data_IF_434678573323
#
_entry.id   IF_434678573323
#
_cell.length_a   1.000
_cell.length_b   1.000
_cell.length_c   1.000
_cell.angle_alpha   90.00
_cell.angle_beta   90.00
_cell.angle_gamma   90.00
#
_symmetry.space_group_name_H-M   'P 1'
#
loop_
_entity.id
_entity.type
_entity.pdbx_description
1 polymer ?
#
# COMPACT_ATOMS: atom_id res chain seq x y z
N UNK A 1 -15.35 35.63 11.07
CA UNK A 1 -14.29 34.40 11.27
C UNK A 1 -14.94 33.08 11.90
N UNK A 2 -14.21 32.07 10.98
CA UNK A 2 -14.95 30.69 11.92
C UNK A 2 -13.92 30.34 12.90
N UNK A 3 -14.76 30.83 13.78
CA UNK A 3 -14.10 30.81 15.56
C UNK A 3 -14.35 28.91 15.88
N UNK A 4 -13.14 28.13 15.95
CA UNK A 4 -13.65 26.94 16.72
C UNK A 4 -14.32 27.35 18.12
N UNK A 5 -15.19 26.56 18.38
CA UNK A 5 -15.98 26.55 19.40
C UNK A 5 -15.41 25.83 20.72
N UNK A 6 -14.85 25.93 21.78
CA UNK A 6 -14.08 25.64 22.60
C UNK A 6 -14.77 24.92 23.72
N UNK A 7 -16.16 25.01 23.99
CA UNK A 7 -16.86 24.82 24.57
C UNK A 7 -16.99 23.26 24.90
N UNK A 8 -16.73 22.87 26.12
CA UNK A 8 -16.53 21.50 27.09
C UNK A 8 -14.98 20.37 26.95
N UNK A 9 -14.00 21.65 26.46
CA UNK A 9 -12.79 20.79 26.15
C UNK A 9 -11.56 21.85 27.27
N UNK A 10 -11.61 20.98 28.50
CA UNK A 10 -10.79 21.14 29.51
C UNK A 10 -9.08 21.13 29.63
N UNK A 11 -8.57 21.99 29.44
CA UNK A 11 -6.83 21.96 29.46
C UNK A 11 -6.81 21.14 30.76
N UNK A 12 -5.98 20.23 31.50
CA UNK A 12 -5.14 19.52 32.61
C UNK A 12 -3.74 19.97 32.65
N UNK A 13 -3.34 20.60 33.14
CA UNK A 13 -1.90 20.67 32.95
C UNK A 13 -1.13 19.92 34.33
N UNK A 14 -0.53 19.21 34.11
CA UNK A 14 0.13 18.11 35.00
C UNK A 14 1.06 17.93 34.91
N UNK A 15 1.99 19.27 35.30
CA UNK A 15 3.28 19.65 35.37
C UNK A 15 4.45 19.26 34.64
N UNK A 16 4.41 17.91 33.81
CA UNK A 16 5.23 17.33 32.79
C UNK A 16 4.74 17.03 31.97
N UNK A 17 3.20 17.25 31.83
CA UNK A 17 2.64 17.15 30.32
C UNK A 17 0.94 18.09 30.18
N UNK A 18 0.80 18.67 29.18
CA UNK A 18 -0.79 19.01 29.17
C UNK A 18 -1.42 18.47 27.97
N UNK A 19 -2.59 17.90 29.32
CA UNK A 19 -3.69 16.83 29.11
C UNK A 19 -4.75 18.10 28.00
N UNK A 20 -5.55 17.70 26.82
CA UNK A 20 -6.26 18.36 26.53
C UNK A 20 -7.64 17.31 26.34
N UNK A 21 -8.54 17.44 27.14
CA UNK A 21 -9.82 16.47 27.11
C UNK A 21 -11.11 17.57 26.65
N UNK A 22 -11.43 16.79 25.89
CA UNK A 22 -12.35 17.54 24.73
C UNK A 22 -13.98 16.61 24.38
N UNK A 23 -15.19 16.81 24.47
CA UNK A 23 -16.32 15.76 24.81
C UNK A 23 -17.03 15.89 23.51
N UNK A 24 -16.49 16.46 22.82
CA UNK A 24 -17.23 17.17 21.64
C UNK A 24 -16.63 16.21 20.14
N UNK A 25 -17.53 14.98 20.03
CA UNK A 25 -17.34 13.59 18.97
C UNK A 25 -17.07 14.24 17.54
N UNK A 26 -15.69 14.29 17.04
CA UNK A 26 -15.92 14.51 15.84
C UNK A 26 -15.51 12.67 14.99
N UNK A 27 -16.18 11.98 14.43
CA UNK A 27 -16.12 10.86 13.89
C UNK A 27 -14.85 10.33 12.72
N UNK A 28 -14.52 11.78 12.67
CA UNK A 28 -13.13 11.18 11.91
C UNK A 28 -11.87 11.45 12.77
N UNK A 29 -12.26 11.83 13.64
CA UNK A 29 -10.69 11.85 14.41
C UNK A 29 -10.46 10.35 15.18
N UNK A 30 -11.53 9.46 14.85
CA UNK A 30 -11.16 8.15 15.67
C UNK A 30 -10.38 7.10 14.91
N UNK A 31 -9.64 7.52 13.75
CA UNK A 31 -8.79 6.97 12.84
C UNK A 31 -7.80 7.45 12.67
N UNK A 32 -7.50 8.86 13.53
CA UNK A 32 -6.67 9.77 13.56
C UNK A 32 -6.00 9.85 14.86
N UNK A 33 -6.67 9.94 15.97
CA UNK A 33 -6.53 10.27 17.23
C UNK A 33 -5.39 8.82 17.97
N UNK A 34 -4.15 9.15 18.54
CA UNK A 34 -3.36 8.54 19.35
C UNK A 34 -3.97 8.62 20.32
N UNK A 35 -4.93 9.19 20.89
CA UNK A 35 -5.50 8.94 22.13
C UNK A 35 -7.03 8.39 22.36
N UNK A 36 -6.63 6.90 22.81
CA UNK A 36 -7.78 5.60 23.26
C UNK A 36 -6.71 4.57 23.63
N UNK A 37 -5.99 4.84 24.95
CA UNK A 37 -5.04 4.02 25.69
C UNK A 37 -5.87 2.73 26.14
N UNK A 38 -6.83 2.38 24.84
CA UNK A 38 -7.66 0.75 25.53
C UNK A 38 -8.17 0.07 23.87
N UNK A 39 -8.09 1.03 23.10
CA UNK A 39 -8.26 0.48 21.31
C UNK A 39 -6.82 0.48 20.53
N UNK A 40 -6.09 1.25 21.27
CA UNK A 40 -4.67 1.29 20.38
C UNK A 40 -4.17 -0.42 20.21
N UNK A 41 -4.29 -0.78 21.79
CA UNK A 41 -3.81 -1.78 21.31
C UNK A 41 -4.02 -3.30 20.47
N UNK A 42 -5.96 -2.93 20.57
CA UNK A 42 -6.54 -3.73 19.15
C UNK A 42 -5.83 -3.75 17.88
N UNK A 43 -6.72 -2.43 17.64
CA UNK A 43 -5.80 -2.21 16.36
C UNK A 43 -4.03 -2.60 15.85
N UNK A 44 -3.61 -1.88 16.63
CA UNK A 44 -1.80 -2.07 16.78
C UNK A 44 -1.28 -3.78 16.54
N UNK A 45 -2.37 -4.61 17.07
CA UNK A 45 -2.25 -6.05 16.91
C UNK A 45 -3.23 -7.09 15.46
N UNK A 46 -3.55 -6.09 15.56
CA UNK A 46 -4.62 -6.45 13.91
C UNK A 46 -3.85 -5.93 12.72
N UNK A 47 -3.09 -5.01 13.13
CA UNK A 47 -2.66 -4.55 11.76
C UNK A 47 -0.90 -5.25 11.90
N UNK A 48 -0.48 -5.66 13.12
CA UNK A 48 0.64 -6.55 12.89
C UNK A 48 0.35 -8.06 12.36
N UNK A 49 -0.75 -8.56 12.61
CA UNK A 49 -1.45 -9.92 12.05
C UNK A 49 -1.84 -9.53 10.62
N UNK A 50 -2.40 -8.43 9.77
CA UNK A 50 -2.15 -7.70 8.75
C UNK A 50 -1.38 -8.05 8.24
N UNK A 51 -0.22 -7.19 8.68
CA UNK A 51 1.37 -6.89 7.69
C UNK A 51 1.87 -8.54 7.84
N UNK A 52 1.61 -9.48 8.83
CA UNK A 52 2.30 -10.35 8.49
C UNK A 52 1.76 -11.67 7.59
N UNK A 53 0.37 -11.94 7.20
CA UNK A 53 -0.22 -11.90 6.39
C UNK A 53 0.59 -11.67 4.93
N UNK A 54 0.14 -10.09 4.63
CA UNK A 54 0.49 -9.67 3.68
C UNK A 54 2.08 -10.09 3.44
N UNK A 55 2.87 -10.04 4.09
CA UNK A 55 4.18 -10.62 4.26
C UNK A 55 4.32 -11.99 3.17
N UNK A 56 3.66 -13.37 4.11
CA UNK A 56 3.90 -14.33 3.57
C UNK A 56 2.87 -14.49 2.41
N UNK A 57 1.69 -13.75 2.11
CA UNK A 57 1.14 -14.13 0.65
C UNK A 57 2.49 -13.77 -0.37
N UNK A 58 2.95 -12.45 -0.18
CA UNK A 58 3.77 -11.71 -1.11
C UNK A 58 4.71 -12.90 -1.38
N UNK A 59 5.30 -13.48 -0.29
CA UNK A 59 6.56 -14.36 -0.51
C UNK A 59 6.30 -15.86 -1.39
N UNK A 60 4.73 -16.04 -1.07
CA UNK A 60 4.18 -17.34 -1.49
C UNK A 60 3.95 -16.61 -3.40
N UNK A 61 3.59 -15.75 -3.70
CA UNK A 61 3.42 -14.89 -5.10
C UNK A 61 4.95 -14.89 -5.46
N UNK A 62 5.94 -14.03 -5.07
CA UNK A 62 6.95 -14.11 -5.51
C UNK A 62 7.76 -16.09 -5.97
N UNK A 63 7.26 -16.67 -5.08
CA UNK A 63 7.93 -18.27 -5.01
C UNK A 63 6.89 -18.78 -6.50
N UNK A 64 6.04 -18.28 -6.73
CA UNK A 64 5.10 -18.90 -7.59
C UNK A 64 5.73 -18.43 -8.82
N UNK A 65 5.86 -17.15 -8.92
CA UNK A 65 5.88 -16.09 -10.21
C UNK A 65 7.74 -16.82 -10.60
N UNK A 66 8.57 -16.51 -9.51
CA UNK A 66 9.73 -17.56 -9.86
C UNK A 66 10.02 -19.18 -10.57
N UNK A 67 8.83 -19.58 -9.70
CA UNK A 67 8.96 -20.99 -10.14
C UNK A 67 7.77 -21.37 -11.68
N UNK A 68 6.80 -20.05 -12.29
CA UNK A 68 6.48 -20.42 -13.43
C UNK A 68 7.30 -18.77 -14.19
N UNK A 69 8.11 -18.69 -13.86
CA UNK A 69 9.51 -17.50 -14.84
C UNK A 69 10.23 -18.75 -15.46
N UNK A 70 10.63 -19.83 -14.50
CA UNK A 70 11.68 -21.15 -15.17
C UNK A 70 10.62 -22.15 -15.89
N UNK A 71 10.03 -21.91 -16.06
CA UNK A 71 9.32 -22.93 -17.01
C UNK A 71 8.37 -22.27 -18.22
N UNK A 72 8.33 -20.46 -17.81
CA UNK A 72 7.16 -20.38 -19.00
C UNK A 72 8.59 -18.96 -19.88
N UNK A 73 9.56 -19.04 -19.71
CA UNK A 73 9.97 -17.85 -20.85
C UNK A 73 10.20 -18.15 -21.80
N UNK A 74 9.22 -18.26 -22.68
CA UNK A 74 8.69 -18.77 -23.73
C UNK A 74 8.36 -17.36 -24.95
N UNK A 75 7.68 -16.46 -24.00
CA UNK A 75 6.78 -15.47 -24.50
C UNK A 75 6.64 -14.36 -24.22
N UNK A 76 7.43 -12.73 -24.97
CA UNK A 76 7.98 -11.69 -24.29
C UNK A 76 6.63 -11.19 -23.37
N UNK A 77 5.52 -11.34 -23.89
CA UNK A 77 4.55 -10.73 -22.99
C UNK A 77 4.08 -11.28 -21.40
N UNK A 78 4.43 -12.59 -21.12
CA UNK A 78 3.96 -13.30 -20.21
C UNK A 78 5.42 -12.82 -19.01
N UNK A 79 6.58 -12.86 -20.11
CA UNK A 79 7.80 -12.12 -19.19
C UNK A 79 7.52 -10.67 -18.84
N UNK A 80 7.12 -9.33 -19.33
CA UNK A 80 6.92 -8.08 -19.25
C UNK A 80 5.82 -8.75 -18.19
N UNK A 81 4.28 -9.00 -17.84
CA UNK A 81 3.64 -9.38 -17.04
C UNK A 81 4.09 -10.04 -15.64
N UNK A 82 5.47 -10.67 -15.92
CA UNK A 82 6.01 -11.41 -14.62
C UNK A 82 6.50 -10.53 -13.88
N UNK A 83 7.40 -9.84 -14.65
CA UNK A 83 8.24 -8.95 -13.66
C UNK A 83 7.87 -7.42 -13.39
N UNK A 84 6.31 -6.95 -14.33
CA UNK A 84 5.51 -6.01 -13.65
C UNK A 84 5.30 -6.74 -11.97
N UNK A 85 4.69 -8.12 -11.86
CA UNK A 85 4.07 -8.38 -10.61
C UNK A 85 5.28 -8.34 -9.65
N UNK A 86 6.36 -9.32 -10.06
CA UNK A 86 7.76 -9.36 -9.25
C UNK A 86 8.17 -7.68 -8.62
N UNK A 87 7.87 -6.82 -9.99
CA UNK A 87 8.19 -4.77 -9.16
C UNK A 87 6.95 -4.57 -8.42
N UNK A 88 6.08 -4.98 -8.48
CA UNK A 88 5.27 -4.60 -7.33
C UNK A 88 5.29 -5.45 -5.95
N UNK A 89 5.49 -6.56 -6.02
CA UNK A 89 5.55 -7.27 -4.82
C UNK A 89 6.59 -6.95 -3.96
N UNK A 90 7.99 -6.63 -4.88
CA UNK A 90 8.96 -5.81 -4.06
C UNK A 90 9.03 -5.02 -3.35
N UNK A 91 7.96 -3.93 -4.30
CA UNK A 91 7.61 -2.62 -3.83
C UNK A 91 7.11 -2.57 -2.45
N UNK A 92 5.79 -4.07 -2.27
CA UNK A 92 4.97 -4.25 -1.29
C UNK A 92 5.86 -4.50 -0.32
N UNK A 93 6.43 -5.36 -0.15
CA UNK A 93 7.68 -5.99 0.57
C UNK A 93 8.34 -4.98 1.97
N UNK A 94 8.79 -4.19 0.54
CA UNK A 94 9.53 -3.25 1.53
C UNK A 94 8.78 -1.95 1.71
N UNK A 95 7.67 -1.65 1.69
CA UNK A 95 6.72 -0.99 2.29
C UNK A 95 6.62 -1.66 3.25
N UNK A 96 6.40 -3.08 3.60
CA UNK A 96 6.12 -3.82 4.50
C UNK A 96 7.22 -3.73 5.59
N UNK A 97 8.51 -3.94 5.24
CA UNK A 97 9.39 -3.71 5.83
C UNK A 97 9.89 -2.85 6.54
N UNK A 98 9.48 -1.70 6.03
CA UNK A 98 9.72 0.16 6.72
C UNK A 98 8.83 0.07 7.74
N UNK A 99 7.35 -0.47 7.59
CA UNK A 99 6.45 -0.36 8.49
C UNK A 99 7.32 -0.93 9.74
N UNK A 100 7.93 -1.92 9.98
CA UNK A 100 8.06 -2.81 10.68
C UNK A 100 9.59 -2.07 11.72
N UNK A 101 10.65 -1.54 10.63
CA UNK A 101 11.63 -0.69 10.94
C UNK A 101 10.77 0.19 12.10
N UNK A 102 9.63 1.00 11.57
CA UNK A 102 9.55 2.24 12.06
C UNK A 102 8.64 1.66 13.46
N UNK A 103 7.73 0.64 13.30
CA UNK A 103 7.47 -0.11 14.72
C UNK A 103 8.07 -0.49 15.92
N UNK A 104 9.72 -1.15 15.02
CA UNK A 104 10.35 -1.24 16.00
C UNK A 104 11.01 -0.27 16.65
N UNK A 105 11.33 1.00 16.31
CA UNK A 105 12.24 1.86 16.83
C UNK A 105 11.17 2.93 17.62
N UNK A 106 9.86 2.35 17.46
CA UNK A 106 9.06 3.38 18.55
C UNK A 106 8.82 3.18 19.55
N UNK A 107 9.71 1.54 19.99
CA UNK A 107 10.25 1.62 21.67
C UNK A 107 10.89 1.74 21.81
N UNK A 108 12.31 2.72 20.89
CA UNK A 108 13.61 3.22 22.12
C UNK A 108 13.34 4.43 21.85
N UNK A 109 12.97 5.15 22.98
CA UNK A 109 13.03 6.41 22.59
C UNK A 109 12.49 7.81 22.06
N UNK A 110 11.97 8.46 22.65
CA UNK A 110 11.25 9.71 22.53
C UNK A 110 12.12 10.59 21.50
N UNK A 111 13.19 10.33 20.95
CA UNK A 111 14.35 11.55 20.63
C UNK A 111 14.45 10.78 18.97
N UNK A 112 13.36 10.22 18.36
CA UNK A 112 13.93 9.98 16.79
C UNK A 112 12.57 9.83 16.09
N UNK A 113 11.63 10.50 16.70
CA UNK A 113 10.46 10.58 15.87
C UNK A 113 10.03 11.47 14.42
N UNK A 114 10.58 12.40 14.88
CA UNK A 114 10.75 13.34 13.28
C UNK A 114 11.22 13.13 12.34
N UNK A 115 12.56 12.48 12.49
CA UNK A 115 13.30 12.61 11.34
C UNK A 115 12.89 10.79 10.58
N UNK A 116 12.42 10.06 11.66
CA UNK A 116 12.06 8.96 11.15
C UNK A 116 10.54 8.76 10.79
N UNK A 117 9.33 9.16 11.40
CA UNK A 117 8.38 9.44 10.38
C UNK A 117 8.70 10.49 9.22
N UNK A 118 9.65 11.45 9.08
CA UNK A 118 9.40 12.01 7.87
C UNK A 118 10.09 10.95 6.68
N UNK A 119 10.91 9.94 6.73
CA UNK A 119 11.88 9.17 6.21
C UNK A 119 10.55 7.97 5.92
N UNK A 120 10.13 7.71 7.04
CA UNK A 120 8.88 6.68 6.46
C UNK A 120 7.72 6.75 5.74
N UNK A 121 7.31 8.15 5.61
CA UNK A 121 5.88 8.39 4.96
C UNK A 121 6.39 9.11 3.81
N UNK A 122 7.87 9.57 3.63
CA UNK A 122 8.49 9.70 1.87
C UNK A 122 8.58 8.39 1.25
N UNK A 123 9.11 7.60 2.07
CA UNK A 123 9.52 5.88 1.44
C UNK A 123 7.82 5.19 1.07
N UNK A 124 7.24 5.32 2.29
CA UNK A 124 5.58 4.35 1.81
C UNK A 124 4.87 5.14 0.52
N UNK A 125 5.00 6.45 0.57
CA UNK A 125 4.52 7.19 -0.57
C UNK A 125 4.61 6.60 -1.87
N UNK A 126 6.68 6.46 -2.03
CA UNK A 126 7.14 6.42 -2.87
C UNK A 126 6.57 5.27 -3.80
N UNK A 127 6.65 3.94 -2.51
CA UNK A 127 6.25 2.86 -2.93
C UNK A 127 4.69 2.63 -3.38
N UNK A 128 3.61 3.62 -2.80
CA UNK A 128 2.96 3.59 -3.41
C UNK A 128 2.55 3.54 -4.63
N UNK A 129 3.34 5.09 -5.46
CA UNK A 129 3.37 5.51 -6.44
C UNK A 129 4.13 4.25 -7.24
N UNK A 130 5.02 3.57 -6.99
CA UNK A 130 5.64 2.57 -7.79
C UNK A 130 4.30 1.42 -7.73
N UNK A 131 3.30 1.25 -7.09
CA UNK A 131 2.77 0.16 -7.31
C UNK A 131 1.92 0.85 -7.86
N UNK A 132 1.46 2.74 -8.25
CA UNK A 132 0.53 2.58 -9.11
C UNK A 132 0.50 2.59 -10.31
N UNK A 133 2.07 3.46 -10.53
CA UNK A 133 2.88 2.93 -12.04
C UNK A 133 2.64 1.82 -12.38
N UNK A 134 2.99 0.80 -11.96
CA UNK A 134 3.01 -0.61 -12.26
C UNK A 134 1.77 -1.57 -12.38
N UNK A 135 0.62 -1.25 -11.85
CA UNK A 135 -0.31 -1.44 -12.24
C UNK A 135 -1.44 -0.79 -13.09
N UNK A 136 -0.80 0.50 -13.82
CA UNK A 136 -1.31 1.37 -14.93
C UNK A 136 -0.19 0.70 -15.82
N UNK A 137 0.47 0.17 -16.05
CA UNK A 137 1.54 -0.57 -16.97
C UNK A 137 0.75 -1.57 -17.44
N UNK A 138 0.79 -2.27 -16.00
CA UNK A 138 -0.22 -3.97 -16.78
C UNK A 138 -1.94 -3.75 -17.42
N UNK A 139 -2.45 -2.85 -16.66
CA UNK A 139 -3.51 -2.50 -17.41
C UNK A 139 -3.37 -2.16 -18.83
N UNK A 140 -2.56 -1.19 -19.01
CA UNK A 140 -1.81 -0.77 -20.42
C UNK A 140 -1.71 -1.69 -21.36
N UNK A 141 -1.13 -2.95 -20.90
CA UNK A 141 0.14 -3.77 -21.46
C UNK A 141 -1.62 -4.93 -21.66
N UNK A 142 -2.66 -5.23 -20.92
CA UNK A 142 -3.97 -5.54 -21.11
C UNK A 142 -4.67 -5.20 -21.86
N UNK A 143 -4.71 -4.07 -22.04
CA UNK A 143 -5.74 -3.10 -22.77
C UNK A 143 -5.26 -3.42 -24.45
N UNK A 144 -3.44 -3.05 -24.72
CA UNK A 144 -2.98 -3.30 -25.76
C UNK A 144 -3.34 -4.36 -26.35
N UNK A 145 -2.73 -6.13 -25.65
CA UNK A 145 -2.86 -7.12 -26.05
C UNK A 145 -4.72 -7.52 -26.55
N UNK A 146 -5.82 -6.60 -25.79
CA UNK A 146 -6.77 -7.19 -25.98
C UNK A 146 -7.45 -6.40 -28.09
N UNK A 147 -6.93 -5.51 -27.89
CA UNK A 147 -6.85 -4.54 -28.85
C UNK A 147 -6.19 -4.88 -30.08
N UNK A 148 -4.88 -5.32 -30.18
CA UNK A 148 -4.08 -6.46 -30.98
C UNK A 148 -4.83 -7.16 -31.50
N UNK A 149 -5.32 -8.37 -30.58
CA UNK A 149 -6.41 -9.45 -30.94
C UNK A 149 -7.68 -9.23 -31.58
N UNK A 150 -8.58 -8.14 -31.44
CA UNK A 150 -9.73 -7.52 -31.67
C UNK A 150 -9.09 -7.67 -33.26
N UNK A 151 -8.45 -6.53 -32.93
CA UNK A 151 -7.87 -6.13 -34.12
C UNK A 151 -7.34 -6.95 -35.49
N UNK A 152 -6.27 -8.34 -35.04
CA UNK A 152 -6.13 -9.39 -35.83
C UNK A 152 -7.42 -10.11 -36.32
N UNK A 153 -8.19 -10.63 -35.17
CA UNK A 153 -9.39 -10.78 -35.41
C UNK A 153 -10.46 -10.38 -36.21
N UNK A 154 -10.51 -9.17 -36.50
CA UNK A 154 -11.05 -8.46 -37.47
C UNK A 154 -10.64 -8.65 -38.82
N UNK A 155 -9.37 -8.35 -39.11
CA UNK A 155 -8.25 -8.77 -40.28
C UNK A 155 -8.59 -10.39 -40.46
N UNK A 156 -8.86 -11.04 -39.95
CA UNK A 156 -9.06 -12.63 -40.34
C UNK A 156 -10.04 -12.72 -40.90
N UNK A 157 -11.34 -12.36 -40.09
CA UNK A 157 -12.97 -12.39 -40.25
C UNK A 157 -13.12 -11.78 -42.00
N UNK A 158 -12.82 -10.58 -42.11
CA UNK A 158 -12.08 -9.86 -43.25
C UNK A 158 -11.77 -10.38 -44.19
N UNK A 159 -10.44 -11.60 -44.11
CA UNK A 159 -10.10 -12.19 -45.32
C UNK A 159 -11.20 -13.62 -45.90
N UNK A 160 -12.03 -14.04 -44.65
CA UNK A 160 -11.95 -15.17 -44.87
C UNK A 160 -13.68 -14.69 -45.48
N UNK A 161 -14.20 -13.67 -45.57
CA UNK A 161 -15.38 -13.06 -46.08
C UNK A 161 -14.84 -12.63 -47.03
N UNK A 162 -13.34 -12.54 -47.74
CA UNK A 162 -13.00 -11.88 -49.08
C UNK A 162 -12.97 -13.22 -50.02
N UNK A 163 -12.70 -14.01 -49.43
CA UNK A 163 -12.44 -15.52 -50.30
C UNK A 163 -13.67 -16.41 -50.17
N UNK A 164 -14.45 -16.00 -50.27
CA UNK A 164 -16.19 -16.37 -50.64
C UNK A 164 -16.59 -15.82 -51.78
#
# INVERSE_FOLDING_TARGET
GGDWDNTGCETKDDGDSVICSCNHTTSFAMLMSPYQETSLDELTYLTYIGLSLSIVSLMICLGIELLVWKSVTKTRIAYMRHVCILNIAVSLLSADICFIVVAATHDQNYAVEGHLCVVATYFIHYFYLCVFFWMLALGLMLFYHLVFLLHNASKTIMKTIGFC
#
